data_IF_169294945674
#
_entry.id   IF_169294945674
#
_cell.length_a   1.000
_cell.length_b   1.000
_cell.length_c   1.000
_cell.angle_alpha   90.00
_cell.angle_beta   90.00
_cell.angle_gamma   90.00
#
_symmetry.space_group_name_H-M   'P 1'
#
loop_
_entity.id
_entity.type
_entity.pdbx_description
1 polymer ?
#
# COMPACT_ATOMS: atom_id res chain seq x y z
N UNK A 1 -43.05 44.24 -20.29
CA UNK A 1 -42.78 43.26 -21.52
C UNK A 1 -41.03 43.20 -21.65
N UNK A 2 -41.25 41.38 -21.53
CA UNK A 2 -39.55 41.22 -21.85
C UNK A 2 -38.56 41.14 -21.69
N UNK A 3 -37.52 40.96 -20.65
CA UNK A 3 -36.30 40.18 -20.83
C UNK A 3 -35.27 40.35 -21.81
N UNK A 4 -34.16 40.54 -21.44
CA UNK A 4 -32.98 39.68 -21.53
C UNK A 4 -31.25 39.80 -20.53
N UNK A 5 -30.87 39.05 -19.80
CA UNK A 5 -30.02 38.22 -19.05
C UNK A 5 -29.36 37.67 -20.41
N UNK A 6 -27.91 38.28 -20.78
CA UNK A 6 -26.73 37.24 -20.94
C UNK A 6 -25.52 38.27 -21.49
N UNK A 7 -24.86 38.28 -20.34
CA UNK A 7 -23.12 38.45 -20.39
C UNK A 7 -22.64 37.59 -19.14
N UNK A 8 -22.07 36.49 -19.79
CA UNK A 8 -21.49 35.26 -18.46
C UNK A 8 -21.11 34.06 -19.22
N UNK A 9 -20.30 33.96 -20.59
CA UNK A 9 -19.76 32.57 -21.31
C UNK A 9 -18.69 32.77 -22.03
N UNK A 10 -17.74 33.12 -21.56
CA UNK A 10 -16.48 33.44 -22.47
C UNK A 10 -15.11 33.55 -21.52
N UNK A 11 -15.13 32.94 -20.24
CA UNK A 11 -14.26 32.60 -19.62
C UNK A 11 -13.95 31.03 -19.06
N UNK A 12 -15.38 30.11 -19.66
CA UNK A 12 -15.49 29.01 -19.36
C UNK A 12 -14.68 28.09 -20.63
N UNK A 13 -14.41 28.53 -21.56
CA UNK A 13 -13.89 27.73 -22.95
C UNK A 13 -12.57 27.33 -22.44
N UNK A 14 -11.72 28.31 -21.86
CA UNK A 14 -10.11 27.88 -21.92
C UNK A 14 -10.01 26.98 -20.72
N UNK A 15 -10.84 26.22 -19.98
CA UNK A 15 -10.06 25.79 -18.38
C UNK A 15 -10.53 23.74 -19.72
N UNK A 16 -11.40 24.33 -20.34
CA UNK A 16 -11.97 22.45 -20.87
C UNK A 16 -10.50 22.15 -21.86
N UNK A 17 -9.81 23.05 -22.49
CA UNK A 17 -8.68 22.39 -23.56
C UNK A 17 -8.12 21.95 -22.90
N UNK A 18 -7.42 22.07 -21.43
CA UNK A 18 -6.13 21.49 -20.75
C UNK A 18 -6.30 20.54 -20.42
N UNK A 19 -7.86 20.52 -19.89
CA UNK A 19 -8.30 19.14 -18.95
C UNK A 19 -8.58 18.37 -20.03
N UNK A 20 -9.19 18.27 -21.57
CA UNK A 20 -9.86 17.46 -22.13
C UNK A 20 -8.16 16.78 -23.08
N UNK A 21 -7.16 17.73 -23.37
CA UNK A 21 -6.21 17.18 -23.73
C UNK A 21 -5.27 16.26 -23.13
N UNK A 22 -5.05 16.54 -21.47
CA UNK A 22 -4.31 15.26 -20.85
C UNK A 22 -5.00 13.91 -20.98
N UNK A 23 -6.37 14.12 -20.33
CA UNK A 23 -7.35 12.90 -20.42
C UNK A 23 -7.52 11.82 -21.73
N UNK A 24 -7.38 12.78 -22.93
CA UNK A 24 -7.49 12.00 -24.12
C UNK A 24 -6.13 11.31 -24.55
N UNK A 25 -4.89 11.94 -24.13
CA UNK A 25 -3.66 11.36 -24.45
C UNK A 25 -3.46 10.08 -23.46
N UNK A 26 -4.03 9.71 -22.31
CA UNK A 26 -4.25 8.78 -21.74
C UNK A 26 -5.10 7.27 -21.93
N UNK A 27 -6.26 7.70 -22.49
CA UNK A 27 -7.13 7.14 -22.81
C UNK A 27 -6.00 6.43 -25.07
N UNK A 28 -6.03 7.16 -25.62
CA UNK A 28 -4.94 6.59 -26.71
C UNK A 28 -3.63 6.32 -26.69
N UNK A 29 -3.29 5.75 -25.71
CA UNK A 29 -1.71 5.18 -25.37
C UNK A 29 -1.98 3.67 -24.84
N UNK A 30 -2.95 3.33 -24.58
CA UNK A 30 -3.69 2.14 -24.17
C UNK A 30 -3.90 0.75 -24.84
N UNK A 31 -4.23 1.19 -25.77
CA UNK A 31 -4.74 0.74 -27.44
C UNK A 31 -3.93 0.00 -28.41
N UNK A 32 -2.25 0.16 -28.04
CA UNK A 32 -0.93 0.09 -29.06
C UNK A 32 -0.09 -0.92 -28.52
N UNK A 33 -0.65 -2.03 -28.11
CA UNK A 33 0.47 -3.07 -27.64
C UNK A 33 -0.64 -4.39 -28.49
N UNK A 34 0.25 -4.31 -29.73
CA UNK A 34 -0.09 -5.29 -30.25
C UNK A 34 0.99 -6.00 -30.96
N UNK A 35 1.97 -6.76 -31.04
CA UNK A 35 2.67 -7.55 -31.86
C UNK A 35 3.93 -7.02 -32.01
N UNK A 36 5.14 -7.29 -31.64
CA UNK A 36 6.34 -8.24 -32.13
C UNK A 36 7.17 -8.54 -30.54
N UNK A 37 7.02 -10.13 -30.91
CA UNK A 37 7.52 -10.95 -30.53
C UNK A 37 9.38 -10.88 -30.80
N UNK A 38 10.31 -10.47 -30.05
CA UNK A 38 11.37 -11.31 -30.22
C UNK A 38 12.26 -11.51 -29.08
N UNK A 39 12.52 -12.82 -29.02
CA UNK A 39 13.53 -13.51 -28.33
C UNK A 39 14.66 -12.72 -27.71
N UNK A 40 15.20 -12.53 -26.78
CA UNK A 40 16.36 -13.13 -26.37
C UNK A 40 16.53 -13.00 -24.60
N UNK A 41 16.30 -14.36 -24.56
CA UNK A 41 16.41 -15.55 -23.34
C UNK A 41 18.35 -15.05 -22.50
N UNK A 42 18.02 -14.39 -21.13
CA UNK A 42 19.27 -14.97 -20.64
C UNK A 42 18.77 -15.12 -19.23
N UNK A 43 18.68 -16.12 -18.81
CA UNK A 43 18.45 -16.91 -17.77
C UNK A 43 19.67 -16.42 -16.86
N UNK A 44 19.33 -15.34 -15.29
CA UNK A 44 20.11 -15.49 -14.59
C UNK A 44 19.17 -15.37 -13.07
N UNK A 45 18.42 -15.74 -12.12
CA UNK A 45 18.35 -15.66 -11.10
C UNK A 45 16.84 -15.17 -10.79
N UNK A 46 16.03 -16.25 -10.93
CA UNK A 46 14.64 -16.49 -10.20
C UNK A 46 15.05 -17.00 -9.10
N UNK A 47 15.14 -15.57 -8.05
CA UNK A 47 14.57 -15.58 -6.77
C UNK A 47 13.14 -15.90 -6.49
N UNK A 48 13.49 -16.96 -5.56
CA UNK A 48 11.76 -17.69 -4.89
C UNK A 48 10.72 -16.81 -5.01
N UNK A 49 9.73 -17.17 -5.91
CA UNK A 49 8.49 -16.37 -5.47
C UNK A 49 8.08 -16.33 -3.82
N UNK A 50 8.22 -15.11 -3.22
CA UNK A 50 7.78 -15.29 -1.65
C UNK A 50 6.72 -15.48 -1.46
N UNK A 51 5.59 -15.98 -2.34
CA UNK A 51 4.56 -16.64 -1.91
C UNK A 51 4.79 -17.82 -0.89
N UNK A 52 5.78 -18.36 -0.97
CA UNK A 52 6.16 -19.56 -0.18
C UNK A 52 6.33 -19.05 0.99
N UNK A 53 6.62 -17.87 1.64
CA UNK A 53 7.74 -17.00 2.98
C UNK A 53 6.45 -17.34 3.87
N UNK A 54 5.79 -16.96 3.63
CA UNK A 54 4.67 -16.94 4.72
C UNK A 54 3.58 -17.17 4.25
N UNK A 55 2.30 -17.78 4.62
CA UNK A 55 0.63 -18.29 4.25
C UNK A 55 0.14 -17.74 5.38
N UNK A 56 -1.01 -17.96 5.03
CA UNK A 56 -2.19 -17.93 6.11
C UNK A 56 -2.67 -19.57 6.38
N UNK A 57 -2.65 -20.09 7.65
CA UNK A 57 -2.88 -21.55 7.96
C UNK A 57 -4.42 -21.82 7.48
N UNK A 58 -3.65 -22.96 6.57
CA UNK A 58 -4.89 -23.12 5.61
C UNK A 58 -6.45 -23.82 6.15
N UNK A 59 -6.54 -23.72 7.44
CA UNK A 59 -7.69 -24.15 8.02
C UNK A 59 -8.81 -23.18 8.01
N UNK A 60 -8.81 -21.73 7.79
CA UNK A 60 -9.82 -20.88 7.82
C UNK A 60 -10.19 -20.26 6.59
N UNK A 61 -11.39 -20.36 6.02
CA UNK A 61 -11.81 -19.40 5.29
C UNK A 61 -12.24 -17.57 5.41
N UNK A 62 -11.57 -17.47 6.63
CA UNK A 62 -11.22 -16.42 7.51
C UNK A 62 -10.29 -15.12 6.88
N UNK A 63 -9.33 -15.31 6.29
CA UNK A 63 -8.61 -14.25 6.00
C UNK A 63 -9.29 -13.97 4.24
N UNK A 64 -9.50 -12.86 4.98
CA UNK A 64 -10.35 -12.06 3.79
C UNK A 64 -9.15 -11.30 2.08
N UNK A 65 -7.80 -12.23 2.93
CA UNK A 65 -7.23 -11.41 1.81
C UNK A 65 -6.36 -12.96 0.47
N UNK A 66 -6.27 -12.47 -0.42
CA UNK A 66 -5.60 -13.64 -0.87
C UNK A 66 -4.15 -14.49 -0.62
N UNK A 67 -3.12 -13.59 -0.37
CA UNK A 67 -2.15 -13.77 0.31
C UNK A 67 -1.64 -13.00 1.22
N UNK A 68 -0.51 -13.26 1.96
CA UNK A 68 0.13 -12.30 2.94
C UNK A 68 0.57 -10.92 1.88
N UNK A 69 1.13 -10.84 1.31
CA UNK A 69 1.23 -9.57 0.44
C UNK A 69 0.54 -8.70 0.38
N UNK A 70 -1.03 -9.45 -0.43
CA UNK A 70 -2.00 -8.08 -0.26
C UNK A 70 -2.51 -7.98 1.05
N UNK A 71 -2.64 -8.75 2.29
CA UNK A 71 -2.80 -7.94 3.59
C UNK A 71 -1.73 -6.73 3.96
N UNK A 72 -0.45 -7.11 3.55
CA UNK A 72 0.96 -6.48 3.33
C UNK A 72 0.58 -4.66 3.00
N UNK A 73 0.12 -4.71 1.79
CA UNK A 73 0.00 -3.84 0.78
C UNK A 73 -1.37 -3.27 1.51
N UNK A 74 -2.81 -3.77 1.64
CA UNK A 74 -3.81 -3.22 2.23
C UNK A 74 -3.52 -1.99 3.30
N UNK A 75 -2.68 -2.83 4.12
CA UNK A 75 -2.28 -1.99 5.76
C UNK A 75 -1.21 -0.84 5.22
N UNK A 76 -0.28 -1.17 4.18
CA UNK A 76 0.42 0.05 3.85
C UNK A 76 -0.77 1.09 3.40
N UNK A 77 -1.27 0.84 1.92
CA UNK A 77 -2.39 1.89 2.23
C UNK A 77 -3.21 2.12 3.18
N UNK A 78 -3.50 1.64 3.97
CA UNK A 78 -4.61 2.40 4.88
C UNK A 78 -3.63 3.50 5.97
N UNK A 79 -2.29 3.17 5.74
CA UNK A 79 -1.40 4.04 6.46
C UNK A 79 -0.90 5.13 5.82
N UNK A 80 -0.30 5.02 4.59
CA UNK A 80 -0.38 5.98 3.38
C UNK A 80 -1.33 7.00 3.42
N UNK A 81 -2.70 6.37 3.22
CA UNK A 81 -4.11 7.28 3.49
C UNK A 81 -4.52 7.98 4.68
N UNK A 82 -3.97 7.59 5.73
CA UNK A 82 -4.34 7.92 6.91
C UNK A 82 -2.93 8.97 7.86
N UNK A 83 -2.23 8.24 7.74
CA UNK A 83 -0.76 8.77 8.13
C UNK A 83 0.08 10.16 7.28
N UNK A 84 -0.01 9.42 6.22
CA UNK A 84 1.08 10.03 4.76
C UNK A 84 0.87 11.48 4.58
N UNK A 85 1.89 12.14 3.92
CA UNK A 85 1.56 13.24 3.44
C UNK A 85 0.97 14.47 4.56
N UNK A 86 1.88 14.35 5.55
CA UNK A 86 1.51 15.31 6.95
C UNK A 86 0.22 14.77 8.31
N UNK A 87 -0.21 13.22 7.44
CA UNK A 87 -1.46 12.99 8.29
C UNK A 87 -0.83 12.56 9.58
N UNK A 88 0.17 12.26 10.04
CA UNK A 88 0.48 11.88 10.83
C UNK A 88 0.68 12.89 12.25
N UNK A 89 0.61 14.33 12.07
CA UNK A 89 0.52 15.39 12.64
C UNK A 89 -0.87 15.95 13.20
N UNK A 90 -2.01 15.17 12.52
CA UNK A 90 -3.30 15.22 12.87
C UNK A 90 -3.87 13.84 12.84
N UNK A 91 -3.40 13.06 14.12
CA UNK A 91 -4.03 11.43 14.09
C UNK A 91 -5.57 11.21 14.21
N UNK A 92 -6.45 10.90 13.49
CA UNK A 92 -7.81 10.09 13.93
C UNK A 92 -7.09 9.08 14.62
N UNK A 93 -7.10 8.81 16.32
CA UNK A 93 -6.75 8.14 16.99
C UNK A 93 -8.22 6.89 17.27
N UNK A 94 -9.30 7.04 17.34
CA UNK A 94 -10.43 5.99 17.31
C UNK A 94 -10.27 5.14 16.12
N UNK A 95 -9.87 6.08 14.52
CA UNK A 95 -9.38 5.06 13.27
C UNK A 95 -8.45 4.39 13.68
N UNK A 96 -7.20 4.99 13.88
CA UNK A 96 -5.91 3.91 14.12
C UNK A 96 -6.32 2.57 15.00
N UNK A 97 -7.13 2.62 16.20
CA UNK A 97 -7.34 1.71 17.00
C UNK A 97 -8.11 0.39 16.41
N UNK A 98 -8.88 1.14 15.26
CA UNK A 98 -9.73 0.02 14.40
C UNK A 98 -8.66 -0.60 13.21
N UNK A 99 -7.97 0.26 12.77
CA UNK A 99 -6.60 -0.05 11.78
C UNK A 99 -5.83 -1.52 12.89
N UNK A 100 -5.26 -1.11 13.99
CA UNK A 100 -4.34 -1.80 14.77
C UNK A 100 -5.54 -3.39 15.11
N UNK A 101 -6.52 -2.99 15.69
CA UNK A 101 -7.52 -4.32 15.91
C UNK A 101 -7.69 -5.15 14.61
N UNK A 102 -7.60 -4.69 13.67
CA UNK A 102 -7.76 -5.53 12.23
C UNK A 102 -6.20 -5.92 11.91
N UNK A 103 -5.19 -5.63 11.75
CA UNK A 103 -4.32 -5.89 11.87
C UNK A 103 -4.03 -7.55 12.95
N UNK A 104 -4.84 -7.17 14.14
CA UNK A 104 -4.24 -8.24 14.82
C UNK A 104 -4.76 -9.25 14.94
N UNK A 105 -6.33 -9.30 14.12
CA UNK A 105 -7.20 -10.06 13.87
C UNK A 105 -6.63 -10.90 12.70
N UNK A 106 -5.75 -10.32 11.55
CA UNK A 106 -5.75 -10.92 10.63
C UNK A 106 -3.75 -11.84 10.94
N UNK A 107 -3.16 -11.24 11.59
CA UNK A 107 -1.70 -11.76 12.48
C UNK A 107 -1.82 -12.73 13.09
N UNK A 108 -2.84 -13.41 13.12
CA UNK A 108 -3.32 -14.51 13.96
C UNK A 108 -3.45 -15.61 12.96
N UNK A 109 -3.45 -15.49 12.23
CA UNK A 109 -3.44 -16.94 11.23
C UNK A 109 -2.60 -16.63 9.85
N UNK A 110 -1.14 -15.83 10.14
CA UNK A 110 -0.07 -15.69 8.96
C UNK A 110 0.67 -17.10 10.18
N UNK A 111 1.42 -17.48 9.05
CA UNK A 111 2.51 -18.52 9.26
C UNK A 111 4.04 -18.37 8.69
N UNK A 112 4.67 -18.43 9.15
CA UNK A 112 6.14 -18.17 8.36
C UNK A 112 7.23 -19.15 9.07
N UNK A 113 7.66 -19.83 8.41
CA UNK A 113 9.19 -20.79 8.76
C UNK A 113 10.74 -19.60 8.76
N UNK A 114 10.55 -18.26 8.34
CA UNK A 114 11.51 -17.14 8.29
C UNK A 114 11.43 -16.78 9.60
N UNK A 115 12.67 -16.83 10.32
CA UNK A 115 12.84 -16.03 11.71
C UNK A 115 12.96 -14.56 11.61
N UNK A 116 13.35 -13.96 10.33
CA UNK A 116 13.60 -11.91 10.36
C UNK A 116 12.38 -12.08 9.95
N UNK A 117 11.36 -12.58 9.33
CA UNK A 117 9.89 -12.14 9.23
C UNK A 117 9.27 -12.37 10.26
N UNK A 118 9.46 -12.91 11.09
CA UNK A 118 8.99 -13.99 12.11
C UNK A 118 9.16 -12.68 13.26
N UNK A 119 10.29 -12.34 13.38
CA UNK A 119 10.83 -10.96 14.29
C UNK A 119 9.92 -9.61 13.87
N UNK A 120 10.04 -9.71 12.31
CA UNK A 120 8.91 -8.36 12.25
C UNK A 120 7.54 -8.20 11.97
N UNK A 121 6.79 -9.60 12.04
CA UNK A 121 5.70 -10.05 12.49
C UNK A 121 5.28 -9.21 13.31
N UNK A 122 6.13 -9.94 14.51
CA UNK A 122 6.35 -10.24 16.29
C UNK A 122 6.16 -8.16 16.58
N UNK A 123 7.05 -7.49 15.73
CA UNK A 123 7.08 -6.03 16.19
C UNK A 123 5.68 -5.29 15.67
N UNK A 124 5.30 -5.62 14.38
CA UNK A 124 4.18 -5.41 13.97
C UNK A 124 2.74 -5.65 15.19
N UNK A 125 3.00 -6.64 15.62
CA UNK A 125 1.84 -6.93 16.67
C UNK A 125 2.08 -6.66 17.63
N UNK A 126 3.42 -6.27 18.28
CA UNK A 126 3.69 -5.12 19.20
C UNK A 126 3.03 -3.95 19.64
N UNK A 127 3.55 -3.20 18.29
CA UNK A 127 3.07 -2.24 18.30
C UNK A 127 1.34 -1.95 18.05
N UNK A 128 0.83 -2.97 17.17
CA UNK A 128 -0.51 -2.86 17.07
C UNK A 128 -1.30 -3.14 18.20
N UNK A 129 -0.32 -3.69 19.24
CA UNK A 129 -1.50 -3.73 20.76
C UNK A 129 -1.28 -3.08 21.24
N UNK A 130 -0.28 -2.02 21.59
CA UNK A 130 0.12 -1.01 21.93
C UNK A 130 -0.64 0.22 21.44
N UNK A 131 -1.25 0.68 20.16
CA UNK A 131 -2.19 1.34 19.95
C UNK A 131 -3.76 0.95 20.19
N UNK A 132 -3.90 -0.40 19.96
CA UNK A 132 -5.46 -1.21 19.81
C UNK A 132 -5.61 -0.72 21.46
N UNK A 133 -4.63 -1.00 22.77
CA UNK A 133 -4.80 -0.55 24.11
C UNK A 133 -4.87 0.90 24.25
N UNK A 134 -4.20 1.72 23.46
CA UNK A 134 -4.74 2.85 23.04
C UNK A 134 -4.05 4.30 23.20
N UNK A 135 -2.54 3.43 23.68
CA UNK A 135 -1.28 4.42 23.12
C UNK A 135 -1.67 5.45 22.27
N UNK A 136 -1.19 6.63 22.23
CA UNK A 136 -1.31 7.37 21.83
C UNK A 136 0.52 8.14 20.95
N UNK A 137 1.20 7.17 20.61
CA UNK A 137 2.48 7.32 20.26
C UNK A 137 2.40 7.47 18.72
N UNK A 138 2.99 9.20 18.22
CA UNK A 138 2.90 8.73 16.77
C UNK A 138 4.31 8.33 16.33
N UNK A 139 4.69 7.80 17.42
CA UNK A 139 6.22 7.04 16.71
C UNK A 139 6.00 5.50 16.34
N UNK A 140 4.69 4.67 17.55
CA UNK A 140 4.40 3.65 17.26
C UNK A 140 3.82 3.47 15.82
N UNK A 141 2.96 4.50 15.71
CA UNK A 141 1.94 4.82 13.82
C UNK A 141 3.50 4.76 13.22
N UNK A 142 4.43 5.75 13.23
CA UNK A 142 5.43 5.85 11.99
C UNK A 142 5.78 4.28 11.54
N UNK A 143 6.36 3.69 12.62
CA UNK A 143 6.74 2.45 12.88
C UNK A 143 6.42 1.63 11.98
N UNK A 144 4.92 1.19 12.31
CA UNK A 144 3.83 0.28 12.33
C UNK A 144 3.84 0.38 10.70
N UNK A 145 3.43 2.47 9.87
CA UNK A 145 3.54 2.75 8.53
C UNK A 145 5.01 2.29 7.94
N UNK A 146 5.96 2.21 8.51
CA UNK A 146 7.40 1.74 7.68
C UNK A 146 7.58 0.26 7.76
N UNK A 147 7.29 -0.84 8.90
CA UNK A 147 7.02 -2.16 8.29
C UNK A 147 6.14 -2.46 7.51
N UNK A 148 4.82 -1.73 7.32
CA UNK A 148 4.15 -2.13 6.14
C UNK A 148 4.91 -1.63 4.72
N UNK A 149 5.32 -0.48 5.30
CA UNK A 149 6.10 0.43 3.54
C UNK A 149 7.04 -0.99 3.08
N UNK A 150 8.24 -1.20 4.34
CA UNK A 150 9.48 -1.74 3.35
C UNK A 150 9.07 -3.66 3.20
N UNK A 151 7.75 -3.73 4.17
CA UNK A 151 7.52 -5.44 3.52
C UNK A 151 6.64 -5.49 2.40
N UNK A 152 6.08 -3.99 2.13
CA UNK A 152 5.29 -3.61 0.82
C UNK A 152 6.35 -3.92 -0.65
N UNK A 153 7.44 -3.43 -0.34
CA UNK A 153 8.56 -3.42 -1.08
C UNK A 153 9.02 -4.54 -1.28
N UNK A 154 9.64 -5.54 -0.41
CA UNK A 154 9.51 -6.76 -0.58
C UNK A 154 8.72 -7.94 -0.76
N UNK A 155 7.24 -7.73 -0.61
CA UNK A 155 6.47 -8.42 -1.31
C UNK A 155 5.89 -8.23 -2.37
N UNK A 156 5.74 -7.25 -2.80
CA UNK A 156 4.97 -6.96 -3.81
C UNK A 156 5.79 -5.99 -4.66
N UNK A 157 6.70 -5.79 -4.19
CA UNK A 157 7.15 -4.86 -5.40
C UNK A 157 6.87 -3.49 -5.73
N UNK A 158 6.52 -2.70 -4.34
CA UNK A 158 5.60 -1.21 -3.89
C UNK A 158 7.16 -0.07 -4.94
N UNK A 159 6.54 0.42 -5.55
CA UNK A 159 7.75 1.22 -6.33
C UNK A 159 7.24 2.54 -6.64
N UNK A 160 6.15 3.33 -5.99
CA UNK A 160 6.11 4.57 -5.84
C UNK A 160 6.13 5.51 -5.36
N UNK A 161 7.71 5.28 -4.43
CA UNK A 161 8.79 6.00 -4.05
C UNK A 161 10.00 5.17 -4.14
N UNK A 162 11.22 5.66 -3.92
CA UNK A 162 12.51 5.01 -3.80
C UNK A 162 13.08 4.97 -2.14
N UNK A 163 12.19 5.02 -1.14
CA UNK A 163 12.47 5.51 0.00
C UNK A 163 12.49 3.81 0.46
N UNK A 164 13.76 3.76 1.20
CA UNK A 164 13.14 2.16 2.20
C UNK A 164 13.68 2.63 3.48
N UNK A 165 13.05 2.48 4.64
CA UNK A 165 13.25 2.97 5.93
C UNK A 165 14.55 1.80 6.83
N UNK A 166 14.57 0.25 6.23
CA UNK A 166 15.34 0.13 6.85
C UNK A 166 15.08 -0.60 7.86
N UNK A 167 14.09 -0.46 8.43
CA UNK A 167 13.15 -1.41 9.37
C UNK A 167 12.68 -2.75 9.74
N UNK A 168 12.95 -3.31 8.75
CA UNK A 168 12.70 -4.80 8.64
C UNK A 168 13.97 -5.44 8.90
N UNK A 169 14.05 -6.93 9.46
CA UNK A 169 14.67 -7.94 9.06
C UNK A 169 14.87 -8.49 8.24
N UNK A 170 13.35 -8.52 7.78
CA UNK A 170 14.00 -9.61 6.71
C UNK A 170 14.32 -8.92 5.59
N UNK A 171 15.14 -9.54 4.71
CA UNK A 171 15.49 -9.26 3.68
C UNK A 171 16.30 -8.14 3.75
N UNK A 172 16.71 -7.75 5.29
CA UNK A 172 17.69 -6.70 5.40
C UNK A 172 19.17 -6.85 4.73
N UNK A 173 19.28 -5.60 4.10
CA UNK A 173 20.80 -5.69 3.32
C UNK A 173 20.67 -6.34 2.47
N UNK A 174 19.19 -6.11 1.13
CA UNK A 174 19.08 -7.18 0.28
C UNK A 174 17.61 -8.19 0.07
#
# INVERSE_FOLDING_TARGET
MFKSWKMGFLVIGCIAIVFGGYYGYSIFKTDSASNQASSKEKIEGKTPTDENVAQFTEEEEQSKYENVGRFIGDFHTKYNKTLGYGGINSVKWTEQKKIAANILSVMENIHTENEALKQDFDMITQYAKEVQAGEQSTKTLRNLHRYFHDLDIEFNGYTDTSDHYNITEYKSGR
#
